data_IF_739303755948
#
_entry.id   IF_739303755948
#
_cell.length_a   1.000
_cell.length_b   1.000
_cell.length_c   1.000
_cell.angle_alpha   90.00
_cell.angle_beta   90.00
_cell.angle_gamma   90.00
#
_symmetry.space_group_name_H-M   'P 1'
#
loop_
_entity.id
_entity.type
_entity.pdbx_description
1 polymer ?
#
# COMPACT_ATOMS: atom_id res chain seq x y z
N UNK A 1 14.84 -16.45 -6.66
CA UNK A 1 13.35 -15.40 -6.61
C UNK A 1 14.35 -13.94 -5.64
N UNK A 2 14.04 -13.37 -6.00
CA UNK A 2 14.29 -12.02 -5.51
C UNK A 2 13.66 -11.39 -4.64
N UNK A 3 14.36 -11.44 -3.59
CA UNK A 3 12.96 -11.20 -1.89
C UNK A 3 13.62 -9.82 -1.76
N UNK A 4 12.41 -9.24 -2.40
CA UNK A 4 12.50 -7.19 -1.72
C UNK A 4 11.74 -7.20 -0.59
N UNK A 5 12.55 -6.63 0.73
CA UNK A 5 12.32 -6.08 1.87
C UNK A 5 11.55 -4.76 2.19
N UNK A 6 10.92 -4.15 1.33
CA UNK A 6 10.24 -2.72 0.86
C UNK A 6 8.87 -3.16 1.08
N UNK A 7 8.20 -4.21 1.40
CA UNK A 7 7.21 -3.77 1.98
C UNK A 7 6.01 -4.08 1.23
N UNK A 8 6.31 -4.09 0.10
CA UNK A 8 5.46 -4.02 -0.71
C UNK A 8 4.76 -5.13 -1.54
N UNK A 9 3.16 -4.67 -1.74
CA UNK A 9 2.64 -6.12 -1.69
C UNK A 9 1.70 -6.43 -0.74
N UNK A 10 1.10 -7.39 -0.83
CA UNK A 10 0.30 -8.07 0.17
C UNK A 10 0.77 -9.10 0.99
N UNK A 11 1.15 -8.77 2.55
CA UNK A 11 1.49 -9.52 3.34
C UNK A 11 0.69 -10.13 4.28
N UNK A 12 1.00 -11.39 5.66
CA UNK A 12 0.38 -11.78 6.48
C UNK A 12 0.71 -10.79 7.67
N UNK A 13 0.16 -10.53 8.48
CA UNK A 13 0.52 -10.17 9.72
C UNK A 13 0.86 -11.17 11.03
N UNK A 14 1.32 -10.91 11.98
CA UNK A 14 1.64 -12.18 12.99
C UNK A 14 -0.16 -12.41 13.80
N UNK A 15 -0.86 -11.22 13.89
CA UNK A 15 -2.36 -11.16 14.14
C UNK A 15 -3.37 -12.48 13.29
N UNK A 16 -2.47 -12.47 12.17
CA UNK A 16 -3.59 -13.01 11.72
C UNK A 16 -4.18 -12.41 9.87
N UNK A 17 -4.38 -11.05 10.54
CA UNK A 17 -4.77 -10.43 9.28
C UNK A 17 -3.42 -10.20 8.20
N UNK A 18 -3.70 -8.98 7.57
CA UNK A 18 -2.70 -9.18 6.13
C UNK A 18 -2.31 -7.16 6.25
N UNK A 19 -1.12 -6.99 5.81
CA UNK A 19 -0.83 -5.43 5.72
C UNK A 19 -0.57 -5.69 3.93
N UNK A 20 -0.83 -3.95 3.33
CA UNK A 20 -0.97 -4.06 1.66
C UNK A 20 -0.06 -2.77 1.52
N UNK A 21 0.95 -3.11 1.06
CA UNK A 21 2.23 -2.02 0.77
C UNK A 21 1.63 -1.72 -0.71
N UNK A 22 2.18 -0.47 -0.67
CA UNK A 22 1.63 0.23 -2.42
C UNK A 22 2.67 1.36 -3.01
N UNK A 23 3.18 1.88 -3.47
CA UNK A 23 3.93 2.71 -4.37
C UNK A 23 3.18 4.08 -5.03
N UNK A 24 3.08 4.97 -4.54
CA UNK A 24 2.94 6.12 -5.73
C UNK A 24 4.32 6.73 -6.37
N UNK A 25 4.37 7.62 -7.74
CA UNK A 25 4.77 7.62 -8.64
C UNK A 25 6.29 8.78 -7.53
N UNK A 26 7.54 7.85 -7.89
CA UNK A 26 8.54 8.56 -6.84
C UNK A 26 8.02 9.27 -5.17
N UNK A 27 7.52 8.63 -4.75
CA UNK A 27 6.80 8.90 -3.29
C UNK A 27 6.30 10.17 -3.00
N UNK A 28 5.63 10.84 -4.57
CA UNK A 28 4.64 12.05 -4.62
C UNK A 28 3.11 11.57 -4.52
N UNK A 29 1.95 12.17 -3.66
CA UNK A 29 1.04 12.72 -3.06
C UNK A 29 0.41 14.01 -3.24
N UNK A 30 -1.02 14.07 -3.65
CA UNK A 30 -1.36 15.34 -3.24
C UNK A 30 -2.19 14.94 -2.27
N UNK A 31 -3.17 16.45 -1.81
CA UNK A 31 -4.13 16.52 -0.24
C UNK A 31 -5.12 15.31 -0.86
N UNK A 32 -5.49 15.74 -1.75
CA UNK A 32 -6.79 14.92 -2.77
C UNK A 32 -6.62 13.18 -2.42
N UNK A 33 -5.21 13.35 -2.86
CA UNK A 33 -4.73 11.66 -2.94
C UNK A 33 -4.65 10.74 -1.36
N UNK A 34 -3.89 12.27 -0.41
CA UNK A 34 -3.74 11.29 0.64
C UNK A 34 -5.09 10.97 1.14
N UNK A 35 -6.46 12.17 1.24
CA UNK A 35 -7.63 11.93 1.74
C UNK A 35 -8.39 10.66 1.57
N UNK A 36 -7.85 10.21 0.06
CA UNK A 36 -8.79 9.11 -0.51
C UNK A 36 -7.78 8.01 0.36
N UNK A 37 -6.75 8.17 0.05
CA UNK A 37 -5.38 6.81 0.93
C UNK A 37 -6.19 6.46 2.21
N UNK A 38 -6.81 7.74 3.46
CA UNK A 38 -7.59 7.58 4.50
C UNK A 38 -8.57 6.72 4.56
N UNK A 39 -9.27 7.47 3.27
CA UNK A 39 -10.64 6.81 3.55
C UNK A 39 -10.93 5.02 2.60
N UNK A 40 -10.01 4.64 2.19
CA UNK A 40 -9.80 3.22 1.92
C UNK A 40 -8.98 2.71 2.75
N UNK A 41 -7.90 3.17 3.77
CA UNK A 41 -7.36 2.53 5.22
C UNK A 41 -8.85 2.35 6.19
N UNK A 42 -9.95 3.38 6.21
CA UNK A 42 -10.57 2.89 7.35
C UNK A 42 -11.85 2.51 7.28
N UNK A 43 -12.18 1.95 5.48
CA UNK A 43 -13.14 1.09 4.82
C UNK A 43 -12.60 -0.10 4.95
N UNK A 44 -10.94 -0.23 4.90
CA UNK A 44 -10.94 -1.88 5.03
C UNK A 44 -10.16 -2.50 5.72
N UNK A 45 -9.60 -1.55 6.87
CA UNK A 45 -8.86 -1.92 8.02
C UNK A 45 -8.95 -1.17 9.30
N UNK A 46 -7.77 -0.76 9.80
CA UNK A 46 -8.14 -0.26 10.97
C UNK A 46 -7.65 1.23 10.79
N UNK A 47 -7.84 2.20 9.54
CA UNK A 47 -7.30 3.89 9.43
C UNK A 47 -5.91 3.56 9.80
N UNK A 48 -4.86 2.54 10.11
CA UNK A 48 -3.80 2.37 9.80
C UNK A 48 -3.13 2.83 9.28
N UNK A 49 -2.35 3.77 8.64
CA UNK A 49 -1.53 3.83 7.78
C UNK A 49 0.18 4.13 7.89
N UNK A 50 1.22 3.24 7.59
CA UNK A 50 2.77 3.82 7.89
C UNK A 50 3.49 4.29 6.60
N UNK A 51 4.37 5.13 6.14
CA UNK A 51 5.33 5.30 5.13
C UNK A 51 6.80 4.63 5.69
N UNK A 52 6.88 4.24 4.51
CA UNK A 52 8.36 3.80 4.47
C UNK A 52 9.84 4.51 3.97
N UNK A 53 10.89 4.07 4.07
CA UNK A 53 11.92 4.51 4.23
C UNK A 53 12.19 4.63 2.65
N UNK A 54 11.94 3.77 1.62
CA UNK A 54 11.73 3.90 0.38
C UNK A 54 10.56 5.01 -0.26
N UNK A 55 10.24 5.79 0.32
CA UNK A 55 9.00 6.74 -0.21
C UNK A 55 7.97 5.75 -0.39
N UNK A 56 7.45 5.06 0.15
CA UNK A 56 6.18 3.95 -0.11
C UNK A 56 5.44 4.00 1.10
N UNK A 57 3.90 3.58 1.37
CA UNK A 57 3.12 3.32 2.09
C UNK A 57 2.83 2.17 2.30
N UNK A 58 2.16 1.44 3.31
CA UNK A 58 1.24 0.83 3.74
C UNK A 58 -0.20 0.86 4.50
N UNK A 59 -1.22 -0.08 4.29
CA UNK A 59 -2.11 0.25 5.04
C UNK A 59 -2.20 -1.42 5.74
N UNK A 60 -2.56 -1.09 7.23
CA UNK A 60 -2.58 -1.95 8.29
C UNK A 60 -4.10 -2.64 8.44
N UNK A 61 -3.49 -3.91 8.78
CA UNK A 61 -5.04 -4.78 9.34
C UNK A 61 -6.25 -5.11 8.83
N UNK A 62 -5.68 -5.35 7.47
CA UNK A 62 -6.90 -6.08 6.63
C UNK A 62 -6.99 -6.90 6.59
N UNK A 63 -8.66 -7.18 7.28
CA UNK A 63 -9.32 -8.80 7.14
C UNK A 63 -9.19 -9.54 5.56
N UNK A 64 -8.55 -10.54 5.55
CA UNK A 64 -8.62 -11.33 4.33
C UNK A 64 -9.49 -10.66 3.03
N UNK A 65 -10.71 -11.02 3.54
CA UNK A 65 -11.86 -10.72 2.63
C UNK A 65 -11.55 -9.38 2.14
N UNK A 66 -11.31 -8.26 2.75
CA UNK A 66 -10.69 -7.33 2.39
C UNK A 66 -9.58 -6.81 1.55
N UNK A 67 -8.85 -7.63 1.40
CA UNK A 67 -7.12 -7.63 0.91
C UNK A 67 -7.43 -7.31 -0.68
N UNK A 68 -8.72 -7.96 -1.54
CA UNK A 68 -8.97 -8.08 -2.91
C UNK A 68 -9.38 -6.32 -3.34
N UNK A 69 -10.53 -5.89 -2.60
CA UNK A 69 -11.34 -4.31 -2.55
C UNK A 69 -10.23 -3.44 -2.46
N UNK A 70 -9.62 -3.30 -1.45
CA UNK A 70 -8.39 -2.65 -1.21
C UNK A 70 -7.57 -2.35 -2.09
N UNK A 71 -7.17 -3.61 -2.67
CA UNK A 71 -6.12 -3.44 -4.29
C UNK A 71 -6.63 -2.82 -5.28
N UNK A 72 -7.80 -3.49 -4.97
CA UNK A 72 -8.48 -2.64 -6.68
C UNK A 72 -8.52 -1.43 -6.39
N UNK A 73 -8.94 -0.48 -4.86
CA UNK A 73 -9.17 0.52 -5.02
C UNK A 73 -8.33 1.49 -4.60
N UNK A 74 -6.74 1.12 -4.30
CA UNK A 74 -5.66 1.46 -4.62
C UNK A 74 -5.09 1.69 -6.18
N UNK A 75 -4.89 0.49 -7.14
CA UNK A 75 -4.95 0.21 -8.16
C UNK A 75 -4.98 1.58 -8.73
N UNK A 76 -6.78 1.84 -9.00
CA UNK A 76 -7.35 2.73 -9.55
C UNK A 76 -7.09 4.45 -9.11
N UNK A 77 -6.16 4.55 -7.89
CA UNK A 77 -5.81 5.91 -7.60
C UNK A 77 -4.40 5.98 -8.46
N UNK A 78 -4.09 4.61 -9.26
CA UNK A 78 -2.38 4.47 -9.80
C UNK A 78 -1.68 4.73 -8.60
N UNK A 79 -1.78 3.84 -7.49
CA UNK A 79 -1.54 3.60 -6.33
C UNK A 79 -0.83 1.55 -6.36
N UNK A 80 -0.03 1.64 -6.44
CA UNK A 80 1.03 0.34 -7.48
C UNK A 80 0.83 -0.58 -6.21
N UNK A 81 0.28 -1.78 -5.90
CA UNK A 81 0.57 -2.85 -5.11
C UNK A 81 1.09 -3.67 -5.62
N UNK A 82 1.57 -3.83 -6.79
CA UNK A 82 2.48 -4.77 -7.63
C UNK A 82 3.09 -3.80 -8.90
N UNK A 83 3.85 -2.97 -8.58
CA UNK A 83 4.78 -2.32 -9.34
C UNK A 83 5.52 -3.05 -10.31
N UNK A 84 5.75 -2.32 -11.31
CA UNK A 84 6.81 -2.50 -11.91
C UNK A 84 8.33 -2.54 -10.96
N UNK A 85 9.56 -3.38 -11.92
CA UNK A 85 11.13 -3.00 -10.89
C UNK A 85 11.36 -1.61 -10.50
N UNK A 86 11.51 -1.00 -12.29
CA UNK A 86 11.51 0.32 -12.07
C UNK A 86 10.78 0.95 -10.99
N UNK A 87 9.59 1.49 -11.30
CA UNK A 87 8.93 1.79 -10.30
C UNK A 87 8.82 1.57 -8.71
N UNK A 88 9.10 0.05 -8.13
CA UNK A 88 9.74 -0.19 -7.25
C UNK A 88 10.76 0.83 -6.79
N UNK A 89 12.07 0.69 -7.57
CA UNK A 89 13.33 1.23 -7.15
C UNK A 89 13.62 2.71 -6.81
N UNK A 90 12.54 3.25 -7.75
CA UNK A 90 12.43 4.83 -8.15
C UNK A 90 12.69 5.70 -6.75
N UNK A 91 13.48 6.63 -6.31
CA UNK A 91 13.52 7.31 -5.45
C UNK A 91 13.69 8.73 -6.04
N UNK A 92 13.59 9.81 -5.25
CA UNK A 92 13.29 11.47 -5.94
C UNK A 92 13.26 12.42 -5.09
#
# INVERSE_FOLDING_TARGET
>A
AQTWRDHLGVHRQKDGRFYVGFAARVGRVDGTTLTKIAELADAHGSGRVRTTAEQKMIVLDVAEEQVESLVAGLEALDLRVTPSPFRRGTMA
#
